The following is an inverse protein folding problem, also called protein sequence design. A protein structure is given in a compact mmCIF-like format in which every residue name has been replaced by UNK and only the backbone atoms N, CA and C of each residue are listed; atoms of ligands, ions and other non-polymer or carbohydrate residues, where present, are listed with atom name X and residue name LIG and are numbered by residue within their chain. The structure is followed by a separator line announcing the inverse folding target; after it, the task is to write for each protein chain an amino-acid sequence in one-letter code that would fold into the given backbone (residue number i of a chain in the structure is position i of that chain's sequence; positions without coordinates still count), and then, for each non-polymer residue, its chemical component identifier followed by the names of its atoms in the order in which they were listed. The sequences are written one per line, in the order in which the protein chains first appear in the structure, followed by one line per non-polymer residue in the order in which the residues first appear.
data_IF_619428464001
#
_entry.id   IF_619428464001
#
_cell.length_a   1.000
_cell.length_b   1.000
_cell.length_c   1.000
_cell.angle_alpha   90.00
_cell.angle_beta   90.00
_cell.angle_gamma   90.00
#
_symmetry.space_group_name_H-M   'P 1'
#
loop_
_entity.id
_entity.type
_entity.pdbx_description
1 polymer ?
#
# COMPACT_ATOMS: atom_id res chain seq x y z
N UNK A 1 -1.56 38.37 -7.63
CA UNK A 1 -1.56 37.42 -6.87
C UNK A 1 -0.42 36.78 -6.83
N UNK A 2 0.65 36.89 -5.91
CA UNK A 2 2.12 36.08 -5.97
C UNK A 2 2.51 35.52 -5.21
N UNK A 3 2.45 34.03 -4.84
CA UNK A 3 2.40 33.17 -3.96
C UNK A 3 3.79 33.46 -3.87
N UNK A 4 4.36 33.02 -2.35
CA UNK A 4 5.84 33.17 -1.73
C UNK A 4 6.24 31.58 -1.61
N UNK A 5 5.17 30.55 -0.81
CA UNK A 5 5.34 29.50 -0.60
C UNK A 5 4.53 28.52 -1.48
N UNK A 6 4.29 27.50 -1.96
CA UNK A 6 3.83 26.76 -2.79
C UNK A 6 4.11 25.06 -2.25
N UNK A 7 3.17 24.22 -1.61
CA UNK A 7 3.61 23.12 -1.13
C UNK A 7 2.63 22.35 -1.60
N UNK A 8 3.47 21.22 -2.43
CA UNK A 8 2.76 19.97 -3.30
C UNK A 8 3.05 18.69 -2.38
N UNK A 9 1.88 18.05 -2.38
CA UNK A 9 1.98 17.09 -2.06
C UNK A 9 2.44 15.72 -3.20
N UNK A 10 3.02 14.80 -2.85
CA UNK A 10 4.21 14.29 -3.65
C UNK A 10 2.84 13.39 -4.29
N UNK A 11 2.31 12.55 -3.43
CA UNK A 11 1.57 10.98 -3.71
C UNK A 11 0.18 12.22 -4.11
N UNK A 12 -0.23 11.27 -5.20
CA UNK A 12 -1.06 11.77 -6.54
C UNK A 12 -1.23 13.08 -7.15
N UNK A 13 -0.14 14.40 -6.84
CA UNK A 13 -0.16 15.22 -7.84
C UNK A 13 1.06 15.70 -8.32
N UNK A 14 2.30 15.27 -8.25
CA UNK A 14 3.41 14.98 -8.63
C UNK A 14 4.03 13.51 -9.08
N UNK A 15 3.88 12.42 -8.40
CA UNK A 15 4.36 11.32 -8.79
C UNK A 15 3.19 9.84 -9.10
N UNK A 16 3.36 8.99 -9.98
CA UNK A 16 2.31 8.31 -10.58
C UNK A 16 2.35 6.93 -9.03
N UNK A 17 2.01 7.12 -8.29
CA UNK A 17 2.20 6.20 -7.02
C UNK A 17 1.49 5.06 -6.97
N UNK A 18 0.73 4.87 -8.18
CA UNK A 18 -0.02 3.43 -8.71
C UNK A 18 1.24 2.71 -9.55
N UNK A 19 1.77 3.29 -10.47
CA UNK A 19 2.13 2.60 -11.46
C UNK A 19 3.91 1.43 -10.64
N UNK A 20 4.32 1.71 -9.93
CA UNK A 20 5.21 1.13 -8.58
C UNK A 20 4.29 0.25 -8.42
N UNK A 21 2.64 0.27 -7.46
CA UNK A 21 2.62 -0.27 -6.87
C UNK A 21 1.72 -1.74 -7.68
N UNK A 22 0.88 -1.34 -9.11
CA UNK A 22 0.19 -2.16 -9.80
C UNK A 22 1.77 -3.47 -10.32
N UNK A 23 3.42 -2.99 -10.68
CA UNK A 23 4.04 -3.50 -10.68
C UNK A 23 4.45 -5.08 -9.93
N UNK A 24 4.64 -4.52 -8.43
CA UNK A 24 4.22 -5.01 -7.15
C UNK A 24 3.30 -6.10 -6.94
N UNK A 25 1.73 -6.06 -7.07
CA UNK A 25 0.94 -6.35 -7.56
C UNK A 25 1.52 -7.66 -8.53
N UNK A 26 1.46 -7.24 -9.83
CA UNK A 26 1.51 -8.03 -10.50
C UNK A 26 2.78 -9.29 -10.38
N UNK A 27 3.77 -8.92 -10.19
CA UNK A 27 4.74 -9.37 -9.60
C UNK A 27 4.24 -10.46 -8.51
N UNK A 28 4.53 -10.20 -7.27
CA UNK A 28 4.59 -10.92 -5.83
C UNK A 28 2.95 -11.66 -5.57
N UNK A 29 1.71 -11.04 -6.38
CA UNK A 29 0.80 -11.37 -6.70
C UNK A 29 -0.29 -11.84 -7.72
N UNK A 30 0.53 -13.31 -9.03
CA UNK A 30 0.03 -12.49 -10.09
C UNK A 30 -1.67 -13.01 -10.52
N UNK A 31 -1.70 -13.95 -9.30
CA UNK A 31 -3.36 -14.35 -9.53
C UNK A 31 -4.19 -13.67 -9.36
N UNK A 32 -3.72 -12.66 -8.81
CA UNK A 32 -5.14 -10.94 -8.95
C UNK A 32 -5.26 -10.95 -9.51
N UNK A 33 -6.78 -10.31 -10.12
CA UNK A 33 -7.54 -9.50 -11.04
C UNK A 33 -6.50 -8.35 -11.08
N UNK A 34 -5.97 -8.07 -12.04
CA UNK A 34 -5.18 -6.54 -12.40
C UNK A 34 -5.97 -5.43 -13.07
N UNK A 35 -7.12 -5.86 -13.27
CA UNK A 35 -8.64 -5.39 -13.57
C UNK A 35 -8.88 -4.10 -12.63
N UNK A 36 -9.08 -4.94 -11.20
CA UNK A 36 -9.29 -4.23 -10.03
C UNK A 36 -8.17 -3.28 -9.17
N UNK A 37 -6.65 -3.02 -9.99
CA UNK A 37 -5.70 -2.82 -9.24
C UNK A 37 -6.16 -1.29 -8.64
N UNK A 38 -6.77 -0.18 -9.28
CA UNK A 38 -7.32 0.91 -8.40
C UNK A 38 -8.24 0.65 -6.96
N UNK A 39 -9.42 -0.80 -7.00
CA UNK A 39 -9.82 -1.03 -6.05
C UNK A 39 -8.92 -1.52 -5.02
N UNK A 40 -8.01 -2.35 -5.52
CA UNK A 40 -7.03 -3.04 -4.63
C UNK A 40 -5.67 -2.10 -3.72
N UNK A 41 -5.55 -0.82 -5.00
CA UNK A 41 -4.85 0.11 -4.11
C UNK A 41 -5.56 0.73 -2.78
N UNK A 42 -7.10 1.39 -3.14
CA UNK A 42 -7.62 1.99 -2.48
C UNK A 42 -7.67 1.29 -1.11
N UNK A 43 -8.24 0.02 -0.97
CA UNK A 43 -8.59 -1.05 -0.10
C UNK A 43 -6.88 -1.02 0.56
N UNK A 44 -5.69 -1.03 -0.32
CA UNK A 44 -4.52 -0.77 0.57
C UNK A 44 -4.23 0.43 1.27
N UNK A 45 -4.43 1.39 0.98
CA UNK A 45 -4.66 3.17 1.40
C UNK A 45 -5.62 2.88 2.52
N UNK A 46 -6.71 2.35 2.46
CA UNK A 46 -8.03 2.28 3.58
C UNK A 46 -7.17 1.01 4.76
N UNK A 47 -6.27 0.17 4.46
CA UNK A 47 -5.71 -0.51 5.43
C UNK A 47 -4.44 0.21 6.04
N UNK A 48 -3.89 0.74 5.17
CA UNK A 48 -3.12 2.00 5.72
C UNK A 48 -3.22 2.61 6.74
N UNK A 49 -4.20 3.67 6.68
CA UNK A 49 -5.46 4.55 7.31
C UNK A 49 -5.75 3.90 9.01
N UNK A 50 -6.04 2.42 8.49
CA UNK A 50 -6.87 2.00 9.95
C UNK A 50 -5.58 1.54 10.94
N UNK A 51 -3.87 1.12 10.25
CA UNK A 51 -3.18 1.06 11.35
C UNK A 51 -2.48 2.24 11.45
N UNK A 52 -2.56 2.95 10.85
CA UNK A 52 -1.25 4.15 11.00
C UNK A 52 -1.56 4.78 12.40
N UNK A 53 -3.00 5.15 13.16
CA UNK A 53 -2.92 5.40 14.56
C UNK A 53 -2.41 4.83 15.62
N UNK A 54 -2.16 3.21 15.17
CA UNK A 54 -1.31 2.17 16.15
C UNK A 54 -0.19 2.67 16.14
N UNK A 55 0.58 2.72 14.69
CA UNK A 55 1.94 3.39 14.43
C UNK A 55 2.61 4.42 14.80
N UNK A 56 1.10 5.86 14.97
CA UNK A 56 1.80 6.82 15.63
C UNK A 56 1.89 6.94 17.42
N UNK A 57 1.23 6.37 17.33
CA UNK A 57 1.58 5.84 19.19
C UNK A 57 2.20 5.06 19.65
N UNK A 58 3.11 4.37 18.87
CA UNK A 58 4.00 3.26 18.92
C UNK A 58 3.89 2.28 19.36
N UNK A 59 2.36 1.61 18.82
CA UNK A 59 1.41 0.03 19.22
C UNK A 59 2.69 -0.71 18.91
N UNK A 60 2.78 -0.61 17.23
CA UNK A 60 2.85 -0.92 16.16
C UNK A 60 4.46 -0.63 15.83
N UNK A 61 5.01 -1.52 15.17
CA UNK A 61 6.29 -1.37 14.20
C UNK A 61 5.55 -0.68 13.31
N UNK A 62 6.65 0.19 12.55
CA UNK A 62 6.18 0.17 10.96
C UNK A 62 6.06 -1.13 9.74
N UNK A 63 7.10 -1.97 10.60
CA UNK A 63 7.06 -3.38 9.58
C UNK A 63 5.91 -4.02 10.00
N UNK A 64 5.00 -3.54 10.99
CA UNK A 64 3.63 -4.36 11.17
C UNK A 64 2.80 -3.73 10.89
N UNK A 65 3.12 -2.39 10.90
CA UNK A 65 1.59 -1.91 9.79
C UNK A 65 2.01 -2.42 8.24
N UNK A 66 3.11 -2.20 7.38
CA UNK A 66 3.26 -2.78 6.32
C UNK A 66 2.47 -4.50 6.30
N UNK A 67 3.19 -4.85 6.85
CA UNK A 67 2.45 -6.59 6.83
C UNK A 67 1.16 -6.60 7.17
N UNK A 68 0.27 -6.01 8.05
CA UNK A 68 -1.17 -5.90 8.37
C UNK A 68 -1.98 -5.34 7.08
N UNK A 69 -1.12 -4.32 6.37
CA UNK A 69 -1.63 -3.37 5.16
C UNK A 69 -2.18 -4.56 4.03
N UNK A 70 -1.02 -4.99 3.63
CA UNK A 70 -0.64 -5.98 2.92
C UNK A 70 -1.49 -7.12 2.97
N UNK A 71 -1.23 -8.11 4.33
CA UNK A 71 -2.46 -9.27 4.32
C UNK A 71 -3.51 -8.84 4.21
N UNK A 72 -4.19 -7.68 5.01
CA UNK A 72 -6.03 -7.10 4.59
C UNK A 72 -5.72 -7.28 3.30
N UNK A 73 -5.21 -6.51 2.56
CA UNK A 73 -5.57 -6.10 1.46
C UNK A 73 -5.49 -7.47 0.21
N UNK A 74 -4.82 -8.30 0.39
CA UNK A 74 -5.05 -9.25 -0.54
C UNK A 74 -6.06 -10.35 -0.01
N UNK A 75 -6.11 -10.68 1.00
CA UNK A 75 -7.26 -11.61 1.81
C UNK A 75 -8.83 -10.90 1.07
N UNK A 76 -9.10 -9.57 1.09
CA UNK A 76 -10.45 -9.52 0.31
C UNK A 76 -10.46 -9.48 -1.12
N UNK A 77 -9.26 -10.06 -1.50
CA UNK A 77 -9.29 -10.23 -3.53
C UNK A 77 -8.78 -11.10 -3.05
N UNK A 78 -9.26 -12.14 -2.63
CA UNK A 78 -9.34 -14.45 -3.12
C UNK A 78 -7.88 -14.56 -2.67
N UNK A 79 -6.99 -14.09 -2.03
CA UNK A 79 -5.87 -15.24 -1.21
C UNK A 79 -6.32 -14.84 0.28
N UNK A 80 -5.92 -15.98 0.48
CA UNK A 80 -6.59 -16.51 1.74
C UNK A 80 -5.75 -15.97 2.86
N UNK A 81 -4.60 -16.43 2.63
CA UNK A 81 -3.77 -15.19 3.78
C UNK A 81 -2.10 -15.45 2.66
N UNK A 82 -1.44 -15.06 3.43
CA UNK A 82 0.06 -14.39 2.87
C UNK A 82 1.05 -14.23 3.80
N UNK A 83 2.43 -14.90 4.14
CA UNK A 83 3.04 -14.52 4.98
C UNK A 83 3.44 -13.49 5.18
N UNK A 84 4.44 -13.20 5.95
CA UNK A 84 4.86 -12.05 6.74
C UNK A 84 6.45 -11.56 5.77
N UNK A 85 7.06 -13.14 5.11
CA UNK A 85 7.80 -12.88 4.00
C UNK A 85 7.15 -11.95 3.13
N UNK A 86 6.25 -12.66 2.41
CA UNK A 86 5.36 -12.37 1.14
C UNK A 86 4.83 -10.79 0.90
N UNK A 87 4.21 -10.66 2.43
CA UNK A 87 4.17 -8.73 2.54
C UNK A 87 5.58 -8.20 2.68
N UNK A 88 5.83 -8.02 2.80
CA UNK A 88 7.38 -7.49 3.23
C UNK A 88 8.43 -7.55 1.86
N UNK A 89 8.58 -8.91 0.93
CA UNK A 89 9.10 -8.50 -0.21
C UNK A 89 8.25 -8.08 -1.09
N UNK A 90 6.83 -7.47 -1.14
CA UNK A 90 5.98 -7.02 -1.96
C UNK A 90 6.08 -5.25 -1.61
N UNK A 91 6.65 -5.59 -0.30
CA UNK A 91 6.84 -3.92 0.28
C UNK A 91 8.23 -3.54 -0.46
N UNK A 92 9.16 -4.16 -0.57
CA UNK A 92 10.60 -4.03 -0.88
C UNK A 92 10.51 -3.75 -2.01
N UNK A 93 9.40 -4.51 -3.29
CA UNK A 93 9.55 -4.00 -4.77
C UNK A 93 8.31 -3.09 -4.77
N UNK A 94 7.99 -2.60 -4.00
CA UNK A 94 6.69 -1.30 -3.98
C UNK A 94 7.29 0.17 -3.70
N UNK A 95 8.56 0.31 -3.00
CA UNK A 95 8.85 1.38 -2.30
C UNK A 95 10.60 1.42 -3.27
#
# INVERSE_FOLDING_TARGET
MTYKNIVFELDGTLYDHQLPFKRSVEKCFPTLDIQQIDNIYKRFRYWSDVAFPKYTKKFISIEQLRIFRCQKTIEEFGIDSISRTEALDFQADYE
#
